data_IF_036498766195
#
_entry.id   IF_036498766195
#
_cell.length_a   1.000
_cell.length_b   1.000
_cell.length_c   1.000
_cell.angle_alpha   90.00
_cell.angle_beta   90.00
_cell.angle_gamma   90.00
#
_symmetry.space_group_name_H-M   'P 1'
#
loop_
_entity.id
_entity.type
_entity.pdbx_description
1 polymer ?
#
# COMPACT_ATOMS: atom_id res chain seq x y z
N UNK A 1 -4.88 -7.20 -17.69
CA UNK A 1 -4.69 -6.06 -17.73
C UNK A 1 -4.22 -5.51 -16.19
N UNK A 2 -2.78 -5.83 -16.03
CA UNK A 2 -2.03 -4.97 -14.51
C UNK A 2 -1.98 -3.77 -14.32
N UNK A 3 -2.21 -3.58 -12.73
CA UNK A 3 -2.27 -2.28 -12.15
C UNK A 3 -0.75 -1.48 -12.85
N UNK A 4 0.06 -1.78 -13.23
CA UNK A 4 1.05 -1.44 -13.29
C UNK A 4 1.07 -0.25 -14.89
N UNK A 5 0.30 -0.75 -15.86
CA UNK A 5 -0.11 0.80 -16.83
C UNK A 5 -1.36 1.43 -15.85
N UNK A 6 -2.29 1.38 -15.11
CA UNK A 6 -2.86 2.74 -15.13
C UNK A 6 -2.73 3.61 -13.76
N UNK A 7 -1.77 2.88 -13.04
CA UNK A 7 -0.92 3.92 -12.59
C UNK A 7 0.35 4.53 -13.01
N UNK A 8 0.55 4.43 -14.41
CA UNK A 8 1.84 5.41 -14.83
C UNK A 8 0.88 6.36 -15.37
N UNK A 9 -0.18 6.30 -16.07
CA UNK A 9 -1.38 7.36 -16.85
C UNK A 9 -2.41 7.60 -16.24
N UNK A 10 -2.23 8.00 -14.72
CA UNK A 10 -4.07 7.93 -14.10
C UNK A 10 -3.57 9.51 -13.66
N UNK A 11 -4.31 10.54 -12.89
CA UNK A 11 -4.55 11.25 -12.53
C UNK A 11 -4.58 10.73 -10.78
N UNK A 12 -3.68 11.54 -10.00
CA UNK A 12 -3.71 10.75 -8.45
C UNK A 12 -5.65 10.58 -7.79
N UNK A 13 -6.61 11.30 -8.16
CA UNK A 13 -8.12 11.51 -8.02
C UNK A 13 -8.46 10.02 -8.31
N UNK A 14 -8.11 10.04 -10.15
CA UNK A 14 -8.74 9.03 -11.01
C UNK A 14 -8.64 7.44 -10.48
N UNK A 15 -6.71 7.56 -10.01
CA UNK A 15 -6.41 6.07 -9.41
C UNK A 15 -7.28 6.00 -8.61
N UNK A 16 -6.99 6.73 -6.68
CA UNK A 16 -7.45 6.84 -5.77
C UNK A 16 -9.01 6.28 -6.07
N UNK A 17 -9.93 6.52 -6.62
CA UNK A 17 -11.32 6.28 -6.44
C UNK A 17 -11.50 5.02 -7.60
N UNK A 18 -10.53 4.62 -8.32
CA UNK A 18 -10.57 3.33 -8.95
C UNK A 18 -10.14 1.80 -7.92
N UNK A 19 -8.69 2.63 -6.78
CA UNK A 19 -8.65 1.64 -5.72
C UNK A 19 -9.82 1.63 -4.67
N UNK A 20 -10.38 2.67 -4.17
CA UNK A 20 -11.64 2.63 -3.56
C UNK A 20 -12.53 1.53 -4.17
N UNK A 21 -12.94 1.67 -5.63
CA UNK A 21 -14.13 1.05 -6.30
C UNK A 21 -13.81 -0.49 -6.04
N UNK A 22 -12.67 -0.58 -6.09
CA UNK A 22 -11.90 -2.20 -6.09
C UNK A 22 -11.99 -2.31 -5.09
N UNK A 23 -11.87 -2.23 -3.92
CA UNK A 23 -11.72 -2.22 -2.54
C UNK A 23 -13.25 -2.49 -1.89
N UNK A 24 -14.12 -1.68 -2.29
CA UNK A 24 -15.59 -1.94 -2.40
C UNK A 24 -16.08 -3.28 -2.45
N UNK A 25 -15.71 -3.58 -3.92
CA UNK A 25 -15.80 -4.58 -4.97
C UNK A 25 -15.49 -6.23 -3.73
N UNK A 26 -14.19 -5.97 -3.38
CA UNK A 26 -13.32 -7.28 -2.54
C UNK A 26 -14.08 -7.40 -1.36
N UNK A 27 -15.08 -5.97 -0.74
CA UNK A 27 -15.30 -5.94 0.31
C UNK A 27 -14.43 -5.74 1.75
N UNK A 28 -13.86 -5.18 1.28
CA UNK A 28 -12.41 -4.12 2.26
C UNK A 28 -12.00 -3.04 2.40
N UNK A 29 -13.01 -2.62 2.07
CA UNK A 29 -13.34 -0.72 2.32
C UNK A 29 -13.18 -0.68 3.60
N UNK A 30 -12.71 0.30 4.38
CA UNK A 30 -12.71 0.48 5.52
C UNK A 30 -12.08 -0.42 6.86
N UNK A 31 -11.26 -1.34 5.67
CA UNK A 31 -11.13 -2.31 6.82
C UNK A 31 -9.38 -2.13 6.54
N UNK A 32 -8.42 -2.46 7.88
CA UNK A 32 -7.62 -3.08 7.94
C UNK A 32 -7.21 -4.19 8.01
N UNK A 33 -6.39 -4.33 6.77
CA UNK A 33 -5.56 -5.48 6.09
C UNK A 33 -4.30 -5.98 6.59
N UNK A 34 -3.56 -7.01 7.20
CA UNK A 34 -2.89 -7.49 7.98
C UNK A 34 -1.96 -8.45 6.67
N UNK A 35 -0.67 -8.04 6.59
CA UNK A 35 0.09 -8.74 5.13
C UNK A 35 1.58 -9.08 5.84
N UNK A 36 1.82 -10.47 5.29
CA UNK A 36 3.32 -10.73 5.38
C UNK A 36 4.01 -11.11 4.26
N UNK A 37 4.60 -10.38 4.07
CA UNK A 37 5.52 -10.42 3.15
C UNK A 37 6.96 -10.70 3.36
N UNK A 38 8.36 -11.62 3.02
CA UNK A 38 9.22 -11.65 3.63
C UNK A 38 9.61 -11.91 5.08
N UNK A 39 8.62 -12.11 5.87
CA UNK A 39 9.18 -11.90 7.42
C UNK A 39 8.61 -10.94 8.24
N UNK A 40 8.27 -9.48 7.27
CA UNK A 40 8.05 -8.38 7.49
C UNK A 40 6.49 -8.57 7.41
N UNK A 41 5.93 -7.71 8.42
CA UNK A 41 4.32 -7.65 8.89
C UNK A 41 4.23 -5.79 8.45
N UNK A 42 3.13 -5.89 7.22
CA UNK A 42 2.43 -4.65 6.80
C UNK A 42 1.08 -4.39 6.57
N UNK A 43 0.31 -3.46 7.21
CA UNK A 43 -0.87 -2.72 7.24
C UNK A 43 -1.22 -2.10 6.57
N UNK A 44 -2.60 -2.61 5.50
CA UNK A 44 -2.76 -1.64 4.25
C UNK A 44 -4.14 -1.70 4.68
N UNK A 45 -4.82 -0.32 4.30
CA UNK A 45 -5.99 0.56 4.70
C UNK A 45 -6.35 1.25 3.50
N UNK A 46 -8.02 0.43 2.74
CA UNK A 46 -8.41 1.86 1.86
C UNK A 46 -9.53 2.63 2.50
N UNK A 47 -9.82 3.62 2.70
CA UNK A 47 -11.00 4.58 3.28
C UNK A 47 -11.35 5.57 2.27
N UNK A 48 -12.00 6.48 2.97
CA UNK A 48 -12.71 7.59 2.10
C UNK A 48 -11.81 8.65 1.72
N UNK A 49 -10.47 8.64 2.68
CA UNK A 49 -9.72 9.64 2.57
C UNK A 49 -8.27 9.29 1.70
N UNK A 50 -7.87 8.37 1.89
CA UNK A 50 -6.65 7.78 1.22
C UNK A 50 -7.02 6.12 1.43
N UNK A 51 -6.02 5.43 0.63
CA UNK A 51 -5.12 4.42 0.44
C UNK A 51 -3.44 4.24 1.43
N UNK A 52 -3.36 3.21 2.37
CA UNK A 52 -2.25 3.38 2.80
C UNK A 52 -1.70 2.09 3.07
N UNK A 53 -0.14 2.13 3.01
CA UNK A 53 0.52 0.87 3.55
C UNK A 53 1.24 1.49 4.19
N UNK A 54 1.87 0.26 5.60
CA UNK A 54 2.52 0.54 6.53
C UNK A 54 3.08 -0.16 6.88
N UNK A 55 4.61 -0.58 6.72
CA UNK A 55 5.49 -1.46 7.48
C UNK A 55 5.26 -1.86 9.36
N UNK A 56 4.94 -2.38 9.46
CA UNK A 56 5.60 -2.79 11.11
C UNK A 56 6.68 -2.72 11.59
N UNK A 57 7.01 -2.30 12.92
CA UNK A 57 7.82 -2.54 13.06
C UNK A 57 7.90 -3.64 14.34
N UNK A 58 8.09 -4.79 14.18
CA UNK A 58 8.55 -6.00 15.52
C UNK A 58 9.53 -5.03 16.16
N UNK A 59 9.23 -4.81 17.30
CA UNK A 59 10.28 -4.50 18.40
C UNK A 59 10.60 -2.51 18.33
N UNK A 60 9.24 -2.07 18.20
CA UNK A 60 9.32 -0.55 18.53
C UNK A 60 9.25 -0.41 19.84
N UNK A 61 9.78 0.33 20.66
CA UNK A 61 9.74 0.57 22.17
C UNK A 61 8.77 1.86 22.31
N UNK A 62 8.41 2.43 21.05
CA UNK A 62 7.05 3.32 20.95
C UNK A 62 5.92 2.40 21.16
N UNK A 63 5.29 3.09 22.18
CA UNK A 63 3.48 2.67 22.27
C UNK A 63 3.01 2.28 21.32
N UNK A 64 1.70 1.53 21.33
CA UNK A 64 0.75 0.59 20.71
C UNK A 64 -0.07 1.77 20.08
N UNK A 65 0.22 2.26 19.03
CA UNK A 65 -0.66 3.21 18.25
C UNK A 65 -0.25 3.63 17.27
N UNK A 66 1.35 3.43 16.86
CA UNK A 66 1.62 4.25 16.05
C UNK A 66 1.97 3.57 14.64
N UNK A 67 1.37 3.91 13.28
CA UNK A 67 1.45 2.57 12.38
C UNK A 67 2.65 2.76 11.42
N UNK A 68 3.59 2.09 12.08
CA UNK A 68 4.73 1.42 11.29
C UNK A 68 5.66 2.41 10.44
N UNK A 69 6.16 2.94 9.44
CA UNK A 69 6.65 3.23 8.54
C UNK A 69 5.89 3.52 7.14
N UNK A 70 5.08 4.59 6.84
CA UNK A 70 4.59 4.67 5.26
C UNK A 70 5.30 3.96 4.32
N UNK A 71 4.82 3.36 3.67
CA UNK A 71 5.55 3.03 2.47
C UNK A 71 4.85 3.10 1.05
N UNK A 72 3.82 3.20 1.10
CA UNK A 72 2.63 3.51 0.31
C UNK A 72 1.52 4.36 0.39
N UNK A 73 1.27 5.48 0.17
CA UNK A 73 -0.01 6.28 0.22
C UNK A 73 -0.77 7.01 -1.21
N UNK A 74 -1.82 7.02 -1.65
CA UNK A 74 -2.62 6.75 -2.35
C UNK A 74 -3.85 7.95 -2.26
N UNK A 75 -3.96 8.95 -2.21
CA UNK A 75 -5.02 10.03 -2.05
C UNK A 75 -5.66 10.83 -3.21
N UNK A 76 -6.67 11.66 -2.98
CA UNK A 76 -7.13 12.64 -4.37
C UNK A 76 -6.30 13.92 -4.72
N UNK A 77 -5.18 13.85 -3.79
CA UNK A 77 -4.49 15.13 -4.42
C UNK A 77 -2.62 14.38 -4.91
N UNK A 78 -2.13 13.34 -4.14
CA UNK A 78 -1.36 12.71 -4.18
C UNK A 78 -1.06 10.93 -4.11
N UNK A 79 0.21 10.85 -4.69
CA UNK A 79 0.46 9.96 -4.95
C UNK A 79 1.99 9.56 -4.37
N UNK A 80 2.39 8.66 -3.37
CA UNK A 80 3.84 8.80 -2.52
C UNK A 80 3.29 7.12 -2.90
N UNK A 81 5.09 6.62 -3.88
CA UNK A 81 5.09 5.32 -3.82
C UNK A 81 6.83 4.78 -3.33
N UNK A 82 7.02 4.87 -2.36
CA UNK A 82 8.07 4.72 -1.69
C UNK A 82 8.76 3.59 -2.21
N UNK A 83 8.73 3.27 -3.20
CA UNK A 83 9.86 2.39 -3.95
C UNK A 83 11.04 3.21 -4.38
N UNK A 84 12.16 2.69 -3.14
CA UNK A 84 13.36 3.41 -3.26
C UNK A 84 13.94 3.33 -4.46
N UNK A 85 14.43 4.28 -5.29
CA UNK A 85 15.20 3.89 -6.82
C UNK A 85 16.40 3.39 -6.31
N UNK A 86 17.32 2.03 -7.45
CA UNK A 86 18.11 1.44 -7.30
C UNK A 86 19.26 2.73 -7.51
N UNK A 87 19.67 3.13 -6.52
CA UNK A 87 20.69 3.74 -6.06
C UNK A 87 21.72 3.64 -4.81
N UNK A 88 22.17 2.56 -4.62
CA UNK A 88 23.47 1.98 -3.70
C UNK A 88 23.38 1.82 -2.30
N UNK A 89 23.37 0.23 -2.25
CA UNK A 89 22.85 -0.76 -0.82
C UNK A 89 21.56 -0.17 -0.37
N UNK A 90 21.58 -2.10 0.05
CA UNK A 90 20.30 -2.38 1.12
C UNK A 90 19.83 -1.21 2.00
N UNK A 91 18.84 -0.73 1.19
CA UNK A 91 18.03 0.16 1.70
C UNK A 91 16.76 -0.65 2.75
N UNK A 92 17.20 -0.76 3.70
CA UNK A 92 16.65 -1.77 5.01
C UNK A 92 15.45 -0.97 5.10
N UNK A 93 15.01 0.02 4.75
CA UNK A 93 13.50 0.11 4.63
C UNK A 93 12.83 0.74 3.75
N UNK A 94 13.50 0.34 2.12
CA UNK A 94 12.49 0.18 0.94
C UNK A 94 11.80 -1.05 1.05
N UNK A 95 10.38 -1.40 0.87
CA UNK A 95 9.29 -2.21 0.69
C UNK A 95 9.57 -2.98 -0.53
N UNK A 96 10.65 -2.65 -1.74
CA UNK A 96 10.42 -2.67 -2.57
C UNK A 96 9.72 -3.42 -3.72
N UNK A 97 8.57 -3.15 -3.03
CA UNK A 97 7.10 -3.49 -3.71
C UNK A 97 6.48 -1.56 -4.44
N UNK A 98 5.68 -1.67 -5.45
CA UNK A 98 4.90 -0.51 -6.20
C UNK A 98 3.90 -0.51 -5.52
N UNK A 99 3.14 0.49 -5.68
CA UNK A 99 1.73 0.60 -5.57
C UNK A 99 1.02 -0.83 -6.30
N UNK A 100 1.32 -0.87 -7.73
CA UNK A 100 0.65 -2.32 -8.03
C UNK A 100 1.20 -3.04 -7.99
N UNK A 101 1.96 -3.83 -7.48
CA UNK A 101 2.35 -4.96 -6.64
C UNK A 101 1.64 -4.75 -5.12
N UNK A 102 1.86 -4.35 -4.74
CA UNK A 102 0.63 -3.89 -3.09
C UNK A 102 -1.26 -4.01 -3.95
N UNK A 103 -1.60 -3.57 -4.66
CA UNK A 103 -2.96 -3.97 -5.03
C UNK A 103 -2.83 -5.43 -5.58
N UNK A 104 -1.94 -5.65 -6.46
CA UNK A 104 -2.29 -6.97 -6.82
C UNK A 104 -2.18 -8.04 -6.22
N UNK A 105 -0.93 -7.78 -4.93
CA UNK A 105 -0.99 -8.89 -3.49
C UNK A 105 -2.08 -8.52 -2.81
N UNK A 106 -2.74 -7.85 -2.12
CA UNK A 106 -4.12 -7.73 -1.93
C UNK A 106 -5.24 -8.74 -2.76
N UNK A 107 -5.10 -7.89 -3.95
CA UNK A 107 -6.13 -9.03 -4.48
C UNK A 107 -6.14 -10.07 -4.80
N UNK A 108 -5.08 -10.84 -4.74
CA UNK A 108 -4.37 -12.40 -4.80
C UNK A 108 -4.91 -13.30 -3.56
N UNK A 109 -4.49 -12.31 -2.13
CA UNK A 109 -4.90 -12.70 -1.23
C UNK A 109 -6.24 -12.48 -0.42
N UNK A 110 -6.77 -11.48 -1.34
CA UNK A 110 -8.45 -11.57 -0.69
C UNK A 110 -9.67 -11.31 -1.72
N UNK A 111 -9.12 -11.99 -2.81
CA UNK A 111 -9.83 -12.45 -3.80
C UNK A 111 -10.97 -13.77 -3.65
N UNK A 112 -12.07 -13.62 -3.01
CA UNK A 112 -12.97 -14.47 -2.84
C UNK A 112 -13.31 -15.29 -4.61
#
# INVERSE_FOLDING_TARGET
MGWEDFVAETRPAELFHLIQDRFRELGLFDQTLTLTIQGQKYLARCDAQAFTVYRCIDNCHIPPGVPGWPVCLVSADTVIDETSPPQSGDDEFASGLALADWLNLIESRFKK
#
